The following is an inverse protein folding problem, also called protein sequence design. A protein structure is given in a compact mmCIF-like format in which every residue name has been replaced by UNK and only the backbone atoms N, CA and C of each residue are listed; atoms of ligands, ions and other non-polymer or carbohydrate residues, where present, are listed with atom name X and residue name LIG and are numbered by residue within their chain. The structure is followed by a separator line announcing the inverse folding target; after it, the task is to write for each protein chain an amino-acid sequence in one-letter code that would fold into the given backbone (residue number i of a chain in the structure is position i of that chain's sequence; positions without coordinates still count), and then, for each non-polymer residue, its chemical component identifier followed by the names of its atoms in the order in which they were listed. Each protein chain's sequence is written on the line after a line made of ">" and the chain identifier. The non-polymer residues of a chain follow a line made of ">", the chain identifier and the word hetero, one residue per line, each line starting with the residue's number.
data_IF_743113251438
#
_entry.id   IF_743113251438
#
_cell.length_a   1.000
_cell.length_b   1.000
_cell.length_c   1.000
_cell.angle_alpha   90.00
_cell.angle_beta   90.00
_cell.angle_gamma   90.00
#
_symmetry.space_group_name_H-M   'P 1'
#
loop_
_entity.id
_entity.type
_entity.pdbx_description
1 polymer ?
#
# COMPACT_ATOMS: atom_id res chain seq x y z
N UNK A 1 -45.85 4.96 14.33
CA UNK A 1 -46.86 3.78 15.10
C UNK A 1 -46.83 2.51 14.45
N UNK A 2 -45.86 1.91 15.62
CA UNK A 2 -45.66 0.51 15.25
C UNK A 2 -46.69 -0.32 15.79
N UNK A 3 -47.34 -1.43 15.22
CA UNK A 3 -48.12 -2.50 15.65
C UNK A 3 -47.64 -3.05 16.68
N UNK A 4 -48.42 -3.05 17.85
CA UNK A 4 -48.09 -3.47 19.18
C UNK A 4 -48.58 -4.97 19.27
N UNK A 5 -48.85 -5.74 18.75
CA UNK A 5 -49.19 -7.40 18.20
C UNK A 5 -48.35 -8.15 17.09
N UNK A 6 -47.85 -8.22 17.37
CA UNK A 6 -46.68 -9.44 16.87
C UNK A 6 -45.64 -10.20 17.46
N UNK A 7 -46.86 -11.10 18.84
CA UNK A 7 -45.77 -12.09 19.23
C UNK A 7 -46.86 -13.37 19.31
N UNK A 8 -47.10 -13.81 18.58
CA UNK A 8 -47.72 -15.08 18.44
C UNK A 8 -46.88 -16.58 18.14
N UNK A 9 -46.12 -16.61 19.13
CA UNK A 9 -44.74 -17.76 19.38
C UNK A 9 -45.91 -19.25 19.54
N UNK A 10 -46.25 -20.24 18.51
CA UNK A 10 -46.48 -21.27 18.79
C UNK A 10 -45.12 -22.02 19.23
N UNK A 11 -44.13 -21.45 20.33
CA UNK A 11 -42.77 -22.01 20.12
C UNK A 11 -43.51 -22.63 21.80
N UNK A 12 -41.98 -23.91 22.16
CA UNK A 12 -42.29 -24.04 23.50
C UNK A 12 -41.70 -23.12 24.91
N UNK A 13 -42.52 -23.47 25.95
CA UNK A 13 -41.81 -22.22 26.63
C UNK A 13 -40.79 -21.88 27.14
N UNK A 14 -39.77 -23.43 26.57
CA UNK A 14 -38.40 -24.30 27.02
C UNK A 14 -37.95 -23.48 26.12
N UNK A 15 -37.49 -23.26 25.28
CA UNK A 15 -37.42 -22.84 23.81
C UNK A 15 -37.08 -21.54 24.08
N UNK A 16 -38.19 -20.54 24.58
CA UNK A 16 -37.98 -19.06 24.64
C UNK A 16 -37.44 -18.71 25.82
N UNK A 17 -37.55 -19.58 26.69
CA UNK A 17 -36.00 -19.37 28.08
C UNK A 17 -35.02 -19.86 27.42
N UNK A 18 -34.67 -20.31 26.81
CA UNK A 18 -33.68 -20.90 26.00
C UNK A 18 -32.89 -19.37 25.70
N UNK A 19 -33.81 -19.13 24.84
CA UNK A 19 -33.47 -17.78 24.10
C UNK A 19 -33.21 -16.44 24.87
N UNK A 20 -33.94 -16.07 25.59
CA UNK A 20 -33.61 -15.03 26.54
C UNK A 20 -32.74 -15.19 27.72
N UNK A 21 -31.96 -16.28 27.48
CA UNK A 21 -30.83 -16.78 28.74
C UNK A 21 -29.64 -16.41 28.15
N UNK A 22 -29.80 -16.04 26.50
CA UNK A 22 -28.41 -16.12 26.16
C UNK A 22 -27.81 -14.58 26.11
N UNK A 23 -26.62 -14.52 26.58
CA UNK A 23 -25.78 -13.63 26.91
C UNK A 23 -25.54 -12.40 25.71
N UNK A 24 -26.03 -12.50 24.71
CA UNK A 24 -26.11 -11.81 23.54
C UNK A 24 -27.22 -11.50 23.06
N UNK A 25 -27.18 -10.39 21.73
CA UNK A 25 -28.26 -10.41 21.40
C UNK A 25 -28.80 -11.64 20.37
N UNK A 26 -30.17 -12.39 20.19
CA UNK A 26 -30.54 -13.37 19.61
C UNK A 26 -32.11 -13.10 18.96
N UNK A 27 -32.16 -13.72 17.75
CA UNK A 27 -33.29 -13.79 17.27
C UNK A 27 -33.74 -14.79 16.44
N UNK A 28 -35.16 -15.41 16.02
CA UNK A 28 -35.82 -16.50 15.81
C UNK A 28 -36.30 -15.66 14.75
N UNK A 29 -36.23 -16.52 13.44
CA UNK A 29 -37.06 -16.01 11.97
C UNK A 29 -37.37 -17.32 11.55
N UNK A 30 -38.57 -17.75 10.82
CA UNK A 30 -39.43 -18.03 10.06
C UNK A 30 -38.65 -18.78 8.36
N UNK A 31 -38.96 -19.19 7.81
CA UNK A 31 -38.18 -19.91 6.42
C UNK A 31 -38.64 -18.88 5.65
N UNK A 32 -39.31 -17.54 6.10
CA UNK A 32 -40.06 -16.84 5.32
C UNK A 32 -38.94 -15.32 5.46
N UNK A 33 -38.09 -15.64 6.74
CA UNK A 33 -37.63 -14.45 7.21
C UNK A 33 -38.53 -13.67 8.01
N UNK A 34 -39.69 -14.30 8.10
CA UNK A 34 -40.48 -13.22 9.45
C UNK A 34 -39.87 -13.55 10.87
N UNK A 35 -39.53 -12.03 11.38
CA UNK A 35 -39.25 -12.41 13.21
C UNK A 35 -40.43 -13.26 13.73
N UNK A 36 -40.13 -14.36 14.57
CA UNK A 36 -40.51 -15.28 15.23
C UNK A 36 -40.67 -14.68 16.71
N UNK A 37 -39.40 -14.74 17.34
CA UNK A 37 -39.40 -13.61 18.45
C UNK A 37 -37.69 -13.70 18.95
N UNK A 38 -37.16 -12.82 19.72
CA UNK A 38 -36.17 -12.07 20.15
C UNK A 38 -35.77 -11.70 21.80
N UNK A 39 -35.14 -12.27 21.93
CA UNK A 39 -34.18 -11.65 23.58
C UNK A 39 -34.43 -10.51 24.13
N UNK A 40 -34.36 -9.92 25.22
CA UNK A 40 -34.26 -8.54 25.43
C UNK A 40 -33.21 -7.95 25.40
N UNK A 41 -31.99 -8.42 24.70
CA UNK A 41 -30.73 -8.11 24.56
C UNK A 41 -30.99 -7.59 23.15
N UNK A 42 -31.50 -8.39 22.45
CA UNK A 42 -31.92 -7.81 21.26
C UNK A 42 -32.58 -6.51 20.50
N UNK A 43 -34.17 -6.80 21.15
CA UNK A 43 -35.24 -5.72 21.39
C UNK A 43 -35.18 -4.68 21.48
N UNK A 44 -33.91 -4.44 22.75
CA UNK A 44 -33.34 -3.40 22.87
C UNK A 44 -32.24 -3.09 22.39
N UNK A 45 -31.65 -3.54 21.65
CA UNK A 45 -30.36 -2.62 20.49
C UNK A 45 -30.91 -2.09 19.09
N UNK A 46 -31.54 -3.28 18.61
CA UNK A 46 -32.12 -3.26 17.57
C UNK A 46 -33.61 -2.83 17.39
N UNK A 47 -34.19 -1.45 17.25
CA UNK A 47 -35.45 -1.14 17.20
C UNK A 47 -36.29 -1.29 16.10
N UNK A 48 -36.03 -1.56 15.11
CA UNK A 48 -36.96 -1.59 13.89
C UNK A 48 -36.03 -2.12 12.47
N UNK A 49 -35.23 -2.21 12.29
CA UNK A 49 -34.79 -2.44 10.81
C UNK A 49 -34.17 -3.53 10.66
N UNK A 50 -33.95 -4.38 11.44
CA UNK A 50 -32.77 -5.70 11.18
C UNK A 50 -33.80 -6.84 10.18
N UNK A 51 -34.75 -6.55 10.29
CA UNK A 51 -35.70 -7.70 9.28
C UNK A 51 -34.91 -7.51 7.81
N UNK A 52 -35.12 -6.33 7.39
CA UNK A 52 -34.42 -5.46 6.55
C UNK A 52 -32.97 -5.81 6.11
N UNK A 53 -32.03 -5.71 7.11
CA UNK A 53 -30.64 -5.43 7.03
C UNK A 53 -30.36 -7.31 6.90
N UNK A 54 -30.83 -8.36 7.53
CA UNK A 54 -31.29 -9.80 6.90
C UNK A 54 -31.37 -10.37 5.96
N UNK A 55 -32.52 -9.58 5.58
CA UNK A 55 -33.32 -10.06 4.34
C UNK A 55 -32.01 -9.41 2.69
N UNK A 56 -31.94 -8.01 3.36
CA UNK A 56 -30.30 -8.21 2.35
C UNK A 56 -29.27 -8.39 2.13
N UNK A 57 -28.73 -8.50 2.95
CA UNK A 57 -27.97 -10.03 3.22
C UNK A 57 -28.15 -11.06 2.53
N UNK A 58 -29.49 -12.07 3.02
CA UNK A 58 -29.46 -12.93 2.05
C UNK A 58 -29.91 -13.12 1.06
N UNK A 59 -30.30 -11.59 0.19
CA UNK A 59 -30.73 -11.50 -1.43
C UNK A 59 -29.83 -11.55 -2.14
N UNK A 60 -28.34 -10.50 -1.01
CA UNK A 60 -26.87 -10.56 -2.24
C UNK A 60 -26.77 -12.39 -2.04
N UNK A 61 -26.52 -12.78 -1.45
CA UNK A 61 -26.05 -14.23 -1.21
C UNK A 61 -26.89 -15.36 -2.38
N UNK A 62 -28.12 -15.04 -2.28
CA UNK A 62 -29.00 -15.62 -3.40
C UNK A 62 -28.38 -14.76 -5.22
N UNK A 63 -28.08 -13.97 -5.08
CA UNK A 63 -27.65 -12.91 -6.22
C UNK A 63 -26.14 -14.19 -6.71
N UNK A 64 -25.36 -14.32 -5.73
CA UNK A 64 -24.63 -14.88 -5.93
C UNK A 64 -24.47 -16.60 -6.15
N UNK A 65 -25.78 -17.04 -6.20
CA UNK A 65 -25.85 -18.82 -6.17
C UNK A 65 -26.92 -18.92 -7.17
N UNK A 66 -27.33 -17.72 -8.13
CA UNK A 66 -28.58 -17.81 -9.48
C UNK A 66 -29.49 -18.64 -8.56
N UNK A 67 -30.05 -18.06 -7.87
CA UNK A 67 -31.42 -18.53 -7.17
C UNK A 67 -32.28 -18.02 -8.10
N UNK A 68 -33.75 -17.98 -8.80
CA UNK A 68 -34.33 -17.12 -9.82
C UNK A 68 -35.59 -17.17 -9.43
N UNK A 69 -35.57 -17.10 -7.77
CA UNK A 69 -36.99 -16.66 -7.20
C UNK A 69 -37.18 -15.15 -6.74
N UNK A 70 -37.91 -14.68 -6.99
CA UNK A 70 -38.17 -13.18 -6.69
C UNK A 70 -39.10 -13.21 -5.34
N UNK A 71 -39.25 -13.62 -4.66
CA UNK A 71 -39.64 -14.11 -3.11
C UNK A 71 -38.60 -14.55 -2.05
N UNK A 72 -38.25 -13.96 -0.97
CA UNK A 72 -37.34 -13.77 -0.20
C UNK A 72 -37.74 -15.29 0.67
N UNK A 73 -37.05 -16.46 0.46
CA UNK A 73 -36.75 -17.61 1.19
C UNK A 73 -35.68 -18.17 1.66
N UNK A 74 -36.15 -18.34 2.95
CA UNK A 74 -34.67 -19.32 3.36
C UNK A 74 -34.85 -20.62 3.22
N UNK A 75 -35.49 -21.53 2.47
CA UNK A 75 -35.52 -22.45 2.23
C UNK A 75 -34.60 -22.43 1.24
N UNK A 76 -33.74 -21.93 0.60
CA UNK A 76 -32.22 -21.96 -0.46
C UNK A 76 -30.97 -22.41 0.34
N UNK A 77 -31.16 -21.99 2.20
CA UNK A 77 -30.11 -22.40 2.86
C UNK A 77 -29.94 -23.69 2.75
N UNK A 78 -29.21 -24.41 2.15
CA UNK A 78 -28.53 -25.50 2.30
C UNK A 78 -27.56 -26.02 2.64
N UNK A 79 -27.36 -26.68 3.77
CA UNK A 79 -26.44 -27.48 4.84
C UNK A 79 -26.01 -26.19 5.84
N UNK A 80 -25.38 -26.77 7.04
CA UNK A 80 -25.04 -25.85 7.79
C UNK A 80 -24.13 -24.99 7.90
N UNK A 81 -23.78 -24.39 6.90
CA UNK A 81 -22.85 -22.71 6.83
C UNK A 81 -23.44 -22.07 6.24
N UNK A 82 -23.94 -20.53 6.97
CA UNK A 82 -24.15 -19.64 6.54
C UNK A 82 -23.34 -18.96 6.47
N UNK A 83 -22.37 -18.58 5.75
CA UNK A 83 -21.01 -17.91 6.66
C UNK A 83 -21.14 -16.42 7.24
N UNK A 84 -21.18 -16.32 8.15
CA UNK A 84 -21.25 -15.11 9.20
C UNK A 84 -20.83 -13.99 8.32
N UNK A 85 -21.43 -12.58 8.54
CA UNK A 85 -21.64 -11.21 8.00
C UNK A 85 -20.91 -10.35 9.14
N UNK A 86 -20.32 -9.12 8.59
CA UNK A 86 -20.48 -7.87 9.33
C UNK A 86 -21.38 -6.81 8.94
N UNK A 87 -22.37 -6.43 9.65
CA UNK A 87 -22.32 -5.08 9.40
C UNK A 87 -22.51 -3.99 10.54
N UNK A 88 -22.65 -3.13 9.83
CA UNK A 88 -21.78 -1.73 10.41
C UNK A 88 -22.94 -0.55 10.18
N UNK A 89 -23.55 0.06 11.53
CA UNK A 89 -24.09 1.27 11.95
C UNK A 89 -23.28 2.43 12.98
N UNK A 90 -23.78 3.50 12.67
CA UNK A 90 -23.47 4.33 13.66
C UNK A 90 -21.58 4.32 14.35
N UNK A 91 -20.94 4.32 14.00
CA UNK A 91 -19.70 3.51 14.41
C UNK A 91 -19.53 2.25 15.05
N UNK A 92 -20.56 1.64 15.05
CA UNK A 92 -20.68 0.55 16.09
C UNK A 92 -20.33 -1.05 14.64
N UNK A 93 -19.20 -2.11 14.86
CA UNK A 93 -19.53 -3.01 14.13
C UNK A 93 -20.17 -4.23 14.73
N UNK A 94 -21.44 -5.22 14.20
CA UNK A 94 -22.02 -6.22 14.42
C UNK A 94 -21.01 -7.33 13.92
N UNK A 95 -21.12 -8.34 14.56
CA UNK A 95 -21.08 -10.11 13.34
C UNK A 95 -22.24 -10.92 13.44
N UNK A 96 -22.67 -11.17 12.94
CA UNK A 96 -23.73 -11.95 12.98
C UNK A 96 -23.75 -13.14 12.26
N UNK A 97 -24.49 -13.89 13.06
CA UNK A 97 -24.05 -15.70 12.80
C UNK A 97 -25.32 -16.49 12.53
N UNK A 98 -25.67 -16.58 11.43
CA UNK A 98 -27.12 -17.77 11.07
C UNK A 98 -27.12 -19.23 11.38
N UNK A 99 -27.62 -19.51 12.15
CA UNK A 99 -27.94 -21.37 12.18
C UNK A 99 -29.21 -21.78 11.90
N UNK A 100 -29.38 -22.54 10.98
CA UNK A 100 -30.63 -23.08 10.15
C UNK A 100 -30.61 -24.15 11.28
N UNK A 101 -32.24 -24.32 11.22
CA UNK A 101 -32.28 -25.37 12.34
C UNK A 101 -33.82 -26.38 11.30
N UNK A 102 -33.44 -27.45 10.61
CA UNK A 102 -34.40 -28.62 9.84
C UNK A 102 -35.24 -29.39 10.48
N UNK A 103 -36.00 -29.65 10.64
CA UNK A 103 -37.38 -30.57 10.54
C UNK A 103 -36.87 -32.22 10.10
N UNK A 104 -37.36 -33.11 11.00
CA UNK A 104 -36.96 -34.88 10.33
C UNK A 104 -37.17 -34.88 8.76
N UNK A 105 -37.86 -33.98 8.15
CA UNK A 105 -38.49 -34.10 6.65
C UNK A 105 -37.53 -33.55 5.70
N UNK A 106 -36.60 -32.26 6.23
CA UNK A 106 -35.75 -32.14 5.60
C UNK A 106 -35.78 -30.54 5.22
N UNK A 107 -36.99 -30.35 6.07
CA UNK A 107 -37.71 -28.66 5.94
C UNK A 107 -36.66 -27.69 6.57
N UNK A 108 -36.68 -26.57 6.23
CA UNK A 108 -36.06 -25.40 7.13
C UNK A 108 -37.33 -25.19 8.08
N UNK A 109 -37.16 -25.60 9.45
CA UNK A 109 -38.10 -25.03 10.13
C UNK A 109 -38.12 -23.51 11.08
N UNK A 110 -36.85 -23.15 11.60
CA UNK A 110 -36.37 -21.53 11.47
C UNK A 110 -35.13 -21.40 11.14
N UNK A 111 -34.27 -20.04 11.70
CA UNK A 111 -33.50 -19.66 11.05
C UNK A 111 -32.83 -18.77 12.78
N UNK A 112 -31.47 -19.56 13.51
CA UNK A 112 -31.25 -18.50 14.88
C UNK A 112 -30.15 -17.75 14.40
N UNK A 113 -30.30 -16.25 14.55
CA UNK A 113 -29.97 -15.36 14.36
C UNK A 113 -29.03 -14.68 15.51
N UNK A 114 -27.96 -14.98 15.81
CA UNK A 114 -26.52 -14.23 16.68
C UNK A 114 -25.78 -13.22 16.56
N UNK A 115 -26.00 -11.98 17.32
CA UNK A 115 -25.31 -11.32 17.07
C UNK A 115 -23.87 -10.72 18.07
N UNK A 116 -22.79 -10.58 17.98
CA UNK A 116 -21.87 -10.25 18.72
C UNK A 116 -21.62 -8.59 17.85
N UNK A 117 -21.18 -7.64 19.30
CA UNK A 117 -20.44 -6.51 19.31
C UNK A 117 -19.40 -6.47 19.30
N UNK A 118 -18.57 -6.48 18.14
CA UNK A 118 -17.25 -6.13 17.45
C UNK A 118 -16.58 -5.34 17.83
N UNK A 119 -17.86 -3.80 18.18
CA UNK A 119 -16.72 -2.63 17.78
C UNK A 119 -15.39 -2.64 18.67
N UNK A 120 -15.15 -3.09 19.79
CA UNK A 120 -13.86 -2.51 20.14
C UNK A 120 -12.84 -3.36 19.68
N UNK A 121 -13.38 -4.48 19.04
CA UNK A 121 -12.39 -5.36 18.28
C UNK A 121 -11.82 -5.28 17.34
N UNK A 122 -12.63 -4.17 16.47
CA UNK A 122 -12.93 -3.16 15.47
C UNK A 122 -11.67 -1.79 15.55
N UNK A 123 -11.87 -1.24 16.64
CA UNK A 123 -11.18 -0.53 17.15
C UNK A 123 -10.05 -0.56 17.30
N UNK A 124 -9.43 -1.58 17.77
CA UNK A 124 -8.17 -2.29 18.62
C UNK A 124 -7.78 -2.58 17.29
N UNK A 125 -8.13 -3.57 16.25
CA UNK A 125 -7.78 -3.59 15.08
C UNK A 125 -7.17 -2.56 14.09
N UNK A 126 -8.00 -1.10 13.86
CA UNK A 126 -8.00 -0.56 13.20
C UNK A 126 -6.74 0.30 13.95
N UNK A 127 -6.16 0.62 15.32
CA UNK A 127 -5.74 1.27 15.66
C UNK A 127 -3.82 0.63 16.01
N UNK A 128 -4.15 -0.78 15.87
CA UNK A 128 -2.87 -1.34 15.53
C UNK A 128 -2.54 -1.40 13.99
N UNK A 129 -3.28 -1.22 13.40
CA UNK A 129 -3.18 -1.03 12.04
C UNK A 129 -2.22 0.23 11.55
N UNK A 130 -2.87 1.26 12.10
CA UNK A 130 -2.27 2.73 12.17
C UNK A 130 -0.69 2.50 13.02
N UNK A 131 -0.70 1.89 14.36
CA UNK A 131 0.44 1.70 14.80
C UNK A 131 1.71 1.52 14.05
N UNK A 132 0.91 -0.18 13.16
CA UNK A 132 2.46 -0.54 12.55
C UNK A 132 2.76 0.15 11.03
N UNK A 133 1.68 0.89 10.70
CA UNK A 133 2.45 2.43 9.61
C UNK A 133 2.94 3.45 10.10
N UNK A 134 2.97 3.92 11.48
CA UNK A 134 3.81 4.44 11.81
C UNK A 134 4.98 3.53 12.21
N UNK A 135 5.41 2.36 12.60
CA UNK A 135 6.24 2.02 12.61
C UNK A 135 7.60 1.59 11.57
N UNK A 136 6.53 1.42 10.64
CA UNK A 136 6.59 1.48 9.28
C UNK A 136 7.60 2.57 8.89
N UNK A 137 6.88 3.77 8.67
CA UNK A 137 7.56 5.15 8.69
C UNK A 137 8.76 5.78 9.25
N UNK A 138 8.45 5.28 10.84
CA UNK A 138 9.56 5.93 11.43
C UNK A 138 11.12 4.11 10.80
N UNK A 139 11.16 3.61 10.69
CA UNK A 139 12.07 2.64 10.85
C UNK A 139 12.75 2.61 8.81
N UNK A 140 11.96 2.79 8.12
CA UNK A 140 11.97 3.00 6.48
C UNK A 140 12.09 3.97 6.23
N UNK A 141 11.68 5.13 6.49
CA UNK A 141 11.86 6.83 5.45
C UNK A 141 12.57 7.51 6.28
N UNK A 142 13.44 8.28 5.92
CA UNK A 142 13.73 9.39 6.40
C UNK A 142 13.01 10.45 6.76
N UNK A 143 13.41 10.77 8.82
CA UNK A 143 12.59 11.69 8.67
C UNK A 143 12.18 13.50 8.29
N UNK A 144 13.55 13.46 7.44
CA UNK A 144 13.56 15.09 7.38
C UNK A 144 13.66 15.16 5.54
N UNK A 145 13.54 14.27 4.81
CA UNK A 145 13.17 14.58 3.67
C UNK A 145 12.01 13.51 3.43
N UNK A 146 11.04 12.58 4.02
CA UNK A 146 9.94 11.92 3.64
C UNK A 146 10.11 10.90 2.57
N UNK A 147 11.11 10.72 2.08
CA UNK A 147 11.94 9.34 1.38
C UNK A 147 12.64 8.12 2.22
N UNK A 148 12.12 6.94 1.46
CA UNK A 148 12.70 6.14 2.18
C UNK A 148 14.32 5.98 2.41
N UNK A 149 14.96 5.54 3.51
CA UNK A 149 16.13 5.66 4.39
C UNK A 149 16.89 4.23 3.59
N UNK A 150 17.95 4.37 4.14
CA UNK A 150 19.07 3.34 3.53
C UNK A 150 18.52 1.86 4.09
N UNK A 151 17.59 1.71 5.17
CA UNK A 151 16.99 0.52 5.48
C UNK A 151 15.83 0.28 4.77
N UNK A 152 14.77 1.21 4.18
CA UNK A 152 13.81 1.22 3.10
C UNK A 152 14.46 0.94 1.68
N UNK A 153 15.97 0.94 1.37
CA UNK A 153 16.70 0.66 0.13
C UNK A 153 17.29 -0.83 0.62
N UNK A 154 17.70 -1.14 1.35
CA UNK A 154 18.14 -2.53 1.49
C UNK A 154 16.86 -4.10 1.64
N UNK A 155 15.94 -3.59 2.22
CA UNK A 155 14.70 -4.72 2.26
C UNK A 155 14.16 -3.99 0.19
N UNK A 156 13.64 -3.34 0.06
CA UNK A 156 13.51 -3.44 -1.64
C UNK A 156 14.19 -3.75 -2.65
N UNK A 157 15.73 -3.45 -1.84
CA UNK A 157 16.54 -4.36 -3.20
C UNK A 157 16.40 -5.92 -3.05
N UNK A 158 16.40 -6.77 -1.36
CA UNK A 158 16.41 -8.18 -1.09
C UNK A 158 15.00 -8.44 -1.87
N UNK A 159 13.46 -7.31 -1.92
CA UNK A 159 12.41 -8.19 -2.74
C UNK A 159 12.78 -8.05 -3.96
N UNK A 160 13.83 -7.40 -4.71
CA UNK A 160 13.61 -7.20 -6.02
C UNK A 160 14.05 -8.54 -6.80
N UNK A 161 15.72 -8.55 -5.86
CA UNK A 161 16.12 -10.18 -5.97
C UNK A 161 15.44 -11.38 -5.81
N UNK A 162 14.16 -11.34 -5.57
CA UNK A 162 13.48 -12.22 -4.82
C UNK A 162 13.14 -12.33 -6.09
N UNK A 163 12.28 -11.45 -6.93
CA UNK A 163 11.22 -11.36 -7.70
C UNK A 163 11.96 -11.60 -9.17
N UNK A 164 13.46 -11.39 -9.22
CA UNK A 164 14.39 -11.37 -10.27
C UNK A 164 14.27 -12.69 -10.47
N UNK A 165 14.86 -13.67 -9.44
CA UNK A 165 14.82 -15.34 -9.50
C UNK A 165 13.88 -15.93 -10.12
N UNK A 166 12.64 -15.64 -9.89
CA UNK A 166 11.26 -16.18 -9.89
C UNK A 166 11.06 -15.79 -11.74
N UNK A 167 11.10 -14.71 -12.18
CA UNK A 167 10.52 -14.43 -13.54
C UNK A 167 11.72 -14.09 -14.56
N UNK A 168 12.89 -14.40 -14.34
CA UNK A 168 13.51 -14.61 -15.08
C UNK A 168 14.36 -12.84 -16.39
N UNK A 169 14.02 -11.88 -16.02
CA UNK A 169 13.86 -10.88 -17.22
C UNK A 169 13.97 -9.32 -16.77
N UNK A 170 14.16 -8.85 -15.54
CA UNK A 170 14.05 -7.92 -15.74
C UNK A 170 15.31 -6.87 -15.72
N UNK A 171 16.17 -6.16 -16.39
CA UNK A 171 17.17 -5.52 -15.92
C UNK A 171 16.76 -4.30 -15.28
N UNK A 172 17.60 -4.28 -13.80
CA UNK A 172 17.59 -3.21 -12.45
C UNK A 172 18.54 -2.01 -12.63
N UNK A 173 18.69 -0.81 -12.86
CA UNK A 173 19.71 0.11 -12.90
C UNK A 173 19.47 0.65 -11.70
N UNK A 174 20.77 0.73 -10.77
CA UNK A 174 21.08 1.58 -9.54
C UNK A 174 21.74 2.67 -9.74
N UNK A 175 21.35 3.20 -9.19
CA UNK A 175 21.85 5.09 -9.28
C UNK A 175 21.81 5.36 -8.01
N UNK A 176 23.32 5.84 -7.45
CA UNK A 176 24.08 6.70 -7.00
C UNK A 176 24.27 8.26 -6.64
N UNK A 177 23.73 8.87 -6.02
CA UNK A 177 23.66 10.75 -6.54
C UNK A 177 24.09 11.21 -5.06
N UNK A 178 25.07 12.40 -5.30
CA UNK A 178 25.24 13.04 -3.74
C UNK A 178 25.91 14.45 -4.03
N UNK A 179 25.11 15.16 -3.27
CA UNK A 179 25.00 16.64 -3.93
C UNK A 179 26.28 17.28 -3.63
N UNK A 180 26.45 17.98 -4.39
CA UNK A 180 28.20 18.51 -5.04
C UNK A 180 28.47 19.54 -3.71
N UNK A 181 29.21 19.67 -2.95
CA UNK A 181 29.90 21.02 -2.26
C UNK A 181 29.13 21.19 -0.52
N UNK A 182 28.33 20.31 -0.36
CA UNK A 182 27.09 20.51 -0.07
C UNK A 182 27.68 20.87 1.30
N UNK A 183 28.75 19.96 2.17
CA UNK A 183 29.58 20.54 3.40
C UNK A 183 30.00 21.85 3.50
N UNK A 184 30.25 22.72 2.49
CA UNK A 184 30.59 23.99 1.85
C UNK A 184 29.13 24.35 2.58
N UNK A 185 28.01 24.51 1.74
CA UNK A 185 26.86 24.50 2.22
C UNK A 185 26.30 24.95 3.24
N UNK A 186 27.05 23.74 4.61
CA UNK A 186 26.87 23.72 5.85
C UNK A 186 27.51 24.66 6.78
N UNK A 187 28.56 24.60 6.00
CA UNK A 187 29.82 25.29 6.90
C UNK A 187 29.48 26.92 6.84
N UNK A 188 28.92 27.61 5.49
CA UNK A 188 28.45 29.07 5.30
C UNK A 188 27.37 28.89 5.72
N UNK A 189 26.30 28.45 5.52
CA UNK A 189 25.08 29.12 5.30
C UNK A 189 24.29 28.33 6.55
N UNK A 190 24.67 27.20 7.74
CA UNK A 190 24.46 26.79 9.14
C UNK A 190 23.70 25.27 8.34
N UNK A 191 23.53 24.08 9.47
CA UNK A 191 22.41 23.32 9.03
C UNK A 191 21.31 23.35 9.07
N UNK A 192 20.74 24.30 9.67
CA UNK A 192 19.01 24.15 8.83
C UNK A 192 18.94 24.54 7.32
N UNK A 193 19.87 25.37 7.02
CA UNK A 193 19.21 25.70 5.83
C UNK A 193 20.09 24.55 4.78
N UNK A 194 20.94 23.74 5.25
CA UNK A 194 21.09 22.22 4.36
C UNK A 194 20.16 21.58 4.32
N UNK A 195 19.62 21.27 5.90
CA UNK A 195 18.07 20.72 5.87
C UNK A 195 17.29 20.98 4.67
N UNK A 196 16.75 22.32 4.15
CA UNK A 196 16.30 22.77 3.49
C UNK A 196 16.31 22.46 1.93
N UNK A 197 17.55 22.26 1.82
CA UNK A 197 18.70 22.02 0.55
C UNK A 197 18.39 20.21 0.57
N UNK A 198 18.69 19.65 1.31
CA UNK A 198 17.68 18.22 1.11
C UNK A 198 16.77 17.72 0.82
N UNK A 199 15.67 18.68 1.86
CA UNK A 199 14.15 18.54 1.49
C UNK A 199 13.48 18.63 0.03
N UNK A 200 14.33 20.03 -0.45
CA UNK A 200 13.88 20.41 -1.84
C UNK A 200 14.66 19.60 -2.58
N UNK A 201 15.82 19.04 -2.68
CA UNK A 201 16.58 18.01 -3.40
C UNK A 201 15.60 16.82 -3.49
N UNK A 202 15.42 16.31 -2.29
CA UNK A 202 14.78 14.71 -2.16
C UNK A 202 13.21 15.09 -3.11
N UNK A 203 12.69 15.87 -3.23
CA UNK A 203 11.32 16.50 -3.57
C UNK A 203 11.47 16.35 -5.58
N UNK A 204 12.68 17.27 -5.91
CA UNK A 204 12.68 17.16 -7.40
C UNK A 204 12.97 15.74 -7.61
N UNK A 205 14.19 15.51 -6.73
CA UNK A 205 14.45 13.39 -7.53
C UNK A 205 13.41 12.88 -7.58
N UNK A 206 12.61 12.92 -6.39
CA UNK A 206 11.41 12.37 -6.46
C UNK A 206 10.14 12.33 -7.34
N UNK A 207 10.11 13.84 -8.12
CA UNK A 207 9.33 14.25 -9.15
C UNK A 207 10.01 13.58 -10.12
N UNK A 208 11.40 13.63 -10.87
CA UNK A 208 11.68 12.84 -11.57
C UNK A 208 11.51 12.09 -12.12
N UNK A 209 11.45 10.71 -11.14
CA UNK A 209 11.49 9.59 -11.51
C UNK A 209 9.49 9.10 -11.05
N UNK A 210 8.89 9.95 -10.88
CA UNK A 210 7.35 10.33 -10.59
C UNK A 210 6.64 9.16 -11.76
N UNK A 211 7.05 9.25 -13.12
CA UNK A 211 6.21 8.79 -14.21
C UNK A 211 6.79 7.44 -14.49
N UNK A 212 8.02 6.89 -13.73
CA UNK A 212 8.52 5.67 -13.86
C UNK A 212 8.06 4.73 -13.20
N UNK A 213 7.38 3.74 -13.57
CA UNK A 213 6.42 2.43 -12.55
C UNK A 213 7.84 1.88 -11.71
N UNK A 214 7.25 1.88 -10.68
CA UNK A 214 8.21 0.99 -9.53
C UNK A 214 9.12 1.24 -9.36
N UNK A 215 9.72 2.98 -9.74
CA UNK A 215 11.07 3.55 -9.41
C UNK A 215 11.35 4.04 -7.97
N UNK A 216 11.73 4.01 -6.83
CA UNK A 216 11.93 4.08 -5.84
C UNK A 216 13.28 5.08 -5.78
N UNK A 217 13.26 6.09 -4.90
CA UNK A 217 14.06 7.10 -4.19
C UNK A 217 14.56 6.75 -2.47
N UNK A 218 15.78 6.93 -2.36
CA UNK A 218 16.35 6.78 -1.35
C UNK A 218 16.96 7.59 -0.62
N UNK A 219 17.34 8.17 0.26
CA UNK A 219 18.82 8.91 1.10
C UNK A 219 19.08 7.60 2.21
N UNK A 220 20.52 7.54 1.63
CA UNK A 220 21.36 6.57 1.93
C UNK A 220 22.63 7.30 2.90
N UNK A 221 22.22 8.54 3.04
CA UNK A 221 22.87 9.10 4.80
C UNK A 221 23.17 10.44 4.33
N UNK A 222 23.31 11.83 5.03
CA UNK A 222 24.61 12.65 4.49
C UNK A 222 23.46 13.43 3.73
N UNK A 223 24.09 14.00 2.51
CA UNK A 223 23.86 14.52 1.35
C UNK A 223 23.52 13.07 0.18
N UNK A 224 23.41 11.82 0.23
CA UNK A 224 24.08 10.54 -0.37
C UNK A 224 22.42 10.42 -0.66
N UNK A 225 22.18 9.84 -1.53
CA UNK A 225 20.84 9.74 -2.49
C UNK A 225 21.11 8.09 -3.42
N UNK A 226 19.83 7.54 -3.33
CA UNK A 226 20.26 6.21 -4.07
C UNK A 226 18.96 6.39 -5.10
N UNK A 227 18.68 5.25 -5.99
CA UNK A 227 17.22 4.82 -7.09
C UNK A 227 17.53 4.15 -7.46
N UNK A 228 16.86 3.08 -7.11
CA UNK A 228 16.28 1.17 -8.12
C UNK A 228 15.27 2.08 -8.91
N UNK A 229 15.94 1.75 -10.14
CA UNK A 229 15.29 1.70 -11.75
C UNK A 229 14.96 0.68 -12.09
N UNK A 230 13.76 -0.34 -11.54
CA UNK A 230 13.52 -1.73 -12.46
C UNK A 230 13.08 -1.43 -13.71
N UNK A 231 12.94 -2.91 -14.60
CA UNK A 231 12.47 -2.95 -16.21
C UNK A 231 13.38 -1.86 -16.71
N UNK A 232 14.15 -1.14 -16.65
CA UNK A 232 14.50 0.28 -16.95
C UNK A 232 16.08 0.21 -17.64
N UNK A 233 16.61 0.29 -19.17
CA UNK A 233 17.52 0.28 -19.53
C UNK A 233 18.51 1.37 -19.54
N UNK A 234 20.27 1.03 -19.24
CA UNK A 234 20.87 1.27 -18.65
C UNK A 234 21.14 3.10 -19.49
N UNK A 235 20.68 3.17 -20.91
CA UNK A 235 20.57 4.21 -21.24
C UNK A 235 19.25 5.34 -21.05
N UNK A 236 18.05 5.06 -20.91
CA UNK A 236 17.52 5.45 -19.72
C UNK A 236 17.13 6.07 -18.57
N UNK A 237 18.10 5.50 -17.60
CA UNK A 237 18.64 5.09 -16.46
C UNK A 237 19.62 6.63 -16.22
N UNK A 238 20.54 6.31 -17.24
CA UNK A 238 21.69 7.35 -17.64
C UNK A 238 20.95 8.98 -18.30
N UNK A 239 20.33 8.82 -19.01
CA UNK A 239 18.94 9.82 -19.31
C UNK A 239 18.54 10.70 -18.20
N UNK A 240 17.28 9.79 -17.25
CA UNK A 240 16.91 10.17 -15.78
C UNK A 240 17.99 11.11 -14.73
N UNK A 241 19.47 10.20 -15.12
CA UNK A 241 20.31 10.63 -14.17
C UNK A 241 20.46 11.90 -14.43
N UNK A 242 20.88 12.40 -15.64
CA UNK A 242 21.59 13.75 -16.09
C UNK A 242 20.20 14.57 -16.11
N UNK A 243 18.82 14.41 -16.60
CA UNK A 243 17.88 15.06 -16.28
C UNK A 243 17.51 15.69 -14.27
N UNK A 244 17.71 15.00 -13.67
CA UNK A 244 18.27 15.20 -12.32
C UNK A 244 19.14 16.31 -11.86
N UNK A 245 20.18 15.57 -12.52
CA UNK A 245 21.61 17.52 -12.21
C UNK A 245 21.08 18.18 -12.78
N UNK A 246 20.75 18.33 -14.26
CA UNK A 246 20.32 19.78 -14.95
C UNK A 246 18.50 20.15 -13.71
N UNK A 247 17.57 19.65 -13.65
CA UNK A 247 16.76 20.00 -12.90
C UNK A 247 17.23 20.63 -11.35
N UNK A 248 18.64 20.10 -10.56
CA UNK A 248 19.02 20.13 -9.51
C UNK A 248 19.67 21.39 -9.91
N UNK A 249 20.24 22.05 -10.72
CA UNK A 249 21.18 22.95 -11.12
C UNK A 249 19.91 24.08 -11.31
N UNK A 250 18.95 24.08 -11.98
CA UNK A 250 18.19 25.14 -12.43
C UNK A 250 17.70 25.11 -11.33
N UNK A 251 17.07 24.67 -10.45
CA UNK A 251 16.57 25.03 -9.37
C UNK A 251 17.50 25.89 -8.21
N UNK A 252 17.54 27.16 -8.37
CA UNK A 252 18.23 27.93 -7.23
C UNK A 252 17.42 28.37 -5.90
N UNK A 253 18.01 27.84 -4.71
CA UNK A 253 17.41 28.75 -3.44
C UNK A 253 17.85 29.54 -3.13
N UNK A 254 17.16 30.54 -2.34
CA UNK A 254 17.07 31.71 -1.99
C UNK A 254 17.77 31.87 -0.63
N UNK A 255 18.91 32.39 -0.28
CA UNK A 255 18.91 32.44 1.31
C UNK A 255 19.69 34.09 1.54
N UNK A 256 18.55 34.68 2.28
CA UNK A 256 18.35 36.33 2.04
C UNK A 256 18.36 36.27 1.05
N UNK A 257 19.55 37.34 -0.02
CA UNK A 257 19.16 38.15 -0.87
C UNK A 257 19.59 37.34 -2.01
N UNK A 258 20.45 36.10 -1.42
CA UNK A 258 21.33 35.56 -2.95
C UNK A 258 20.63 34.18 -3.15
N UNK A 259 21.07 34.23 -4.06
CA UNK A 259 20.54 33.17 -5.14
C UNK A 259 21.57 32.09 -4.91
N UNK A 260 21.63 30.85 -4.22
CA UNK A 260 22.90 29.98 -4.15
C UNK A 260 22.30 28.87 -5.13
N UNK A 261 22.69 28.54 -5.79
CA UNK A 261 22.93 27.31 -7.58
C UNK A 261 23.26 25.91 -6.79
N UNK A 262 22.28 24.76 -6.64
CA UNK A 262 22.81 23.57 -6.20
C UNK A 262 23.11 22.84 -7.79
N UNK A 263 24.18 21.78 -7.37
CA UNK A 263 24.56 20.69 -8.20
C UNK A 263 24.58 18.96 -7.72
N UNK A 264 24.17 17.82 -7.96
CA UNK A 264 24.29 16.89 -8.12
C UNK A 264 25.17 16.33 -8.63
N UNK A 265 25.44 15.19 -8.32
CA UNK A 265 26.55 14.13 -9.63
C UNK A 265 26.23 13.22 -9.43
N UNK A 266 25.76 11.88 -10.69
CA UNK A 266 25.36 10.68 -10.74
C UNK A 266 26.26 9.28 -10.78
N UNK A 267 26.26 8.38 -10.48
CA UNK A 267 26.66 7.56 -10.84
C UNK A 267 25.46 6.55 -10.94
N UNK A 268 25.70 5.64 -12.26
CA UNK A 268 24.75 4.72 -12.72
C UNK A 268 25.86 3.35 -13.25
N UNK A 269 24.50 2.23 -12.60
CA UNK A 269 24.92 0.86 -13.06
C UNK A 269 23.85 -0.47 -12.82
N UNK A 270 24.26 -1.19 -14.40
CA UNK A 270 22.82 -1.73 -14.50
C UNK A 270 23.24 -3.37 -13.84
N UNK A 271 22.27 -3.76 -13.05
CA UNK A 271 22.49 -5.54 -12.92
C UNK A 271 21.34 -6.14 -13.70
N UNK A 272 21.83 -7.49 -14.19
CA UNK A 272 21.74 -7.92 -15.18
C UNK A 272 21.34 -9.28 -14.81
N UNK A 273 21.55 -9.77 -13.30
CA UNK A 273 21.17 -10.99 -12.31
C UNK A 273 22.52 -11.63 -12.42
N UNK A 274 23.91 -11.21 -13.22
CA UNK A 274 25.32 -12.03 -13.46
C UNK A 274 26.05 -11.41 -12.34
N UNK A 275 25.92 -11.16 -11.32
CA UNK A 275 26.21 -10.62 -10.38
C UNK A 275 25.69 -10.58 -9.10
N UNK A 276 25.95 -9.60 -7.79
CA UNK A 276 25.15 -9.44 -6.72
C UNK A 276 24.96 -7.89 -6.88
N UNK A 277 23.81 -7.86 -6.21
CA UNK A 277 23.20 -6.25 -6.12
C UNK A 277 24.31 -5.55 -5.57
N UNK A 278 25.66 -6.03 -4.21
CA UNK A 278 26.21 -5.39 -3.77
C UNK A 278 27.55 -5.11 -4.28
N UNK A 279 27.87 -5.76 -5.50
CA UNK A 279 28.84 -5.61 -7.08
C UNK A 279 28.62 -4.39 -7.60
N UNK A 280 27.08 -4.68 -7.71
CA UNK A 280 26.46 -3.88 -9.07
C UNK A 280 26.65 -2.40 -8.60
N UNK A 281 26.47 -2.14 -7.07
CA UNK A 281 26.31 -0.41 -6.39
C UNK A 281 27.64 -0.55 -6.01
N UNK A 282 28.71 -1.43 -5.74
CA UNK A 282 29.85 -0.78 -5.59
C UNK A 282 30.03 -0.30 -7.35
N UNK A 283 29.60 -0.62 -8.13
CA UNK A 283 29.83 0.00 -9.56
C UNK A 283 29.25 1.29 -9.69
N UNK A 284 28.31 1.18 -8.96
CA UNK A 284 27.70 2.59 -9.56
C UNK A 284 28.18 3.55 -8.21
N UNK A 285 28.83 3.53 -7.54
CA UNK A 285 29.51 4.09 -6.45
C UNK A 285 31.01 4.57 -7.00
N UNK A 286 31.20 3.63 -7.76
CA UNK A 286 32.84 3.75 -8.32
C UNK A 286 32.53 4.78 -9.71
N UNK A 287 31.31 5.18 -10.53
CA UNK A 287 30.78 5.64 -11.43
C UNK A 287 30.70 7.22 -11.08
N UNK A 288 29.85 7.65 -9.56
CA UNK A 288 29.54 8.52 -8.86
C UNK A 288 31.05 8.94 -8.80
N UNK A 289 31.94 8.38 -8.14
CA UNK A 289 33.12 8.85 -8.03
C UNK A 289 33.81 9.45 -8.73
N UNK A 290 33.58 8.81 -10.09
CA UNK A 290 34.45 9.50 -11.52
C UNK A 290 33.78 10.78 -11.34
N UNK A 291 32.54 10.71 -11.77
CA UNK A 291 31.53 12.19 -11.81
C UNK A 291 31.65 13.31 -10.57
N UNK A 292 32.32 13.01 -9.25
CA UNK A 292 32.85 14.04 -8.63
C UNK A 292 34.16 14.43 -8.77
N UNK A 293 35.14 13.36 -8.89
CA UNK A 293 36.28 14.08 -9.42
C UNK A 293 36.61 14.60 -10.87
N UNK A 294 35.90 14.19 -12.35
CA UNK A 294 35.32 15.10 -12.80
C UNK A 294 35.40 16.53 -12.91
N UNK A 295 33.71 17.20 -13.65
CA UNK A 295 33.86 18.22 -14.03
C UNK A 295 32.74 18.23 -12.48
N UNK A 296 32.34 17.57 -11.77
CA UNK A 296 30.62 17.66 -11.41
C UNK A 296 29.47 17.80 -11.90
N UNK A 297 28.62 17.70 -10.95
CA UNK A 297 26.94 18.21 -12.05
C UNK A 297 26.81 17.20 -13.14
N UNK A 298 27.21 16.00 -13.18
CA UNK A 298 27.71 15.36 -14.47
C UNK A 298 26.63 13.67 -13.92
N UNK A 299 26.38 13.09 -14.93
CA UNK A 299 26.17 11.75 -14.63
C UNK A 299 27.32 11.03 -15.27
N UNK A 300 28.18 9.56 -14.61
CA UNK A 300 28.91 8.67 -15.12
C UNK A 300 27.79 7.14 -15.09
N UNK A 301 28.41 6.14 -15.89
CA UNK A 301 27.80 5.13 -15.64
C UNK A 301 29.44 4.23 -16.00
N UNK A 302 28.88 2.82 -15.02
CA UNK A 302 29.40 1.95 -15.37
C UNK A 302 28.45 0.26 -15.96
N UNK A 303 29.39 0.35 -17.22
CA UNK A 303 28.92 -1.26 -18.01
C UNK A 303 29.67 -2.62 -17.56
N UNK A 304 30.06 -2.06 -16.47
CA UNK A 304 31.09 -4.09 -15.89
C UNK A 304 32.16 -4.05 -16.61
N UNK A 305 32.64 -3.56 -17.26
CA UNK A 305 34.00 -3.22 -18.56
C UNK A 305 34.53 -1.57 -17.91
N UNK A 306 34.15 -0.60 -18.02
CA UNK A 306 34.38 0.43 -18.16
C UNK A 306 33.51 1.56 -17.75
N UNK A 307 34.11 2.46 -16.61
CA UNK A 307 33.42 3.90 -15.96
C UNK A 307 33.50 5.08 -17.27
N UNK A 308 32.36 5.53 -17.61
CA UNK A 308 32.49 6.50 -18.74
C UNK A 308 31.36 7.77 -18.64
N UNK A 309 31.75 8.92 -18.88
CA UNK A 309 30.77 10.00 -18.77
C UNK A 309 29.61 9.43 -19.66
N UNK A 310 28.23 9.95 -19.04
CA UNK A 310 27.24 10.17 -19.74
C UNK A 310 27.22 11.56 -20.90
N UNK A 311 26.99 11.49 -22.44
CA UNK A 311 26.48 12.01 -22.88
C UNK A 311 25.65 11.69 -23.72
N UNK A 312 24.57 12.90 -24.14
CA UNK A 312 23.24 12.27 -24.83
C UNK A 312 23.65 11.01 -26.29
N UNK A 313 24.23 11.23 -26.67
CA UNK A 313 25.48 10.56 -27.74
C UNK A 313 25.68 8.89 -27.99
N UNK A 314 26.21 8.94 -26.42
CA UNK A 314 27.05 8.03 -25.53
C UNK A 314 26.17 6.27 -26.47
N UNK A 315 25.08 6.56 -26.24
CA UNK A 315 24.18 5.27 -27.12
C UNK A 315 23.37 5.23 -28.10
N UNK A 316 23.76 6.06 -29.10
CA UNK A 316 23.26 6.26 -30.32
C UNK A 316 24.29 5.26 -30.88
N UNK A 317 23.97 4.87 -32.06
CA UNK A 317 24.32 3.37 -32.95
C UNK A 317 25.21 4.71 -34.25
N UNK A 318 26.12 4.13 -34.47
CA UNK A 318 26.73 5.09 -35.64
C UNK A 318 26.24 5.36 -37.03
N UNK A 319 25.14 4.55 -37.02
CA UNK A 319 24.05 4.29 -38.49
C UNK A 319 22.94 5.63 -38.24
N UNK A 320 22.65 6.29 -37.55
CA UNK A 320 21.80 7.25 -37.29
C UNK A 320 22.19 9.26 -37.76
N UNK A 321 23.64 9.05 -37.40
CA UNK A 321 24.33 10.02 -38.21
C UNK A 321 23.88 10.63 -39.38
N UNK A 322 23.51 9.46 -40.50
CA UNK A 322 23.67 9.70 -41.63
C UNK A 322 22.26 9.85 -42.30
N UNK A 323 21.68 10.79 -41.94
CA UNK A 323 20.09 11.14 -43.11
C UNK A 323 19.45 12.79 -42.03
N UNK A 324 20.50 13.94 -42.64
CA UNK A 324 19.85 15.33 -43.15
C UNK A 324 21.80 15.85 -44.05
N UNK A 325 21.05 15.42 -45.15
CA UNK A 325 21.65 16.62 -45.93
C UNK A 325 20.02 16.94 -47.23
#
# INVERSE_FOLDING_TARGET
>A
MLKKDLIKSDLPTEQLAVLEALPMPAALFSARAELICANQIFKHRFQSDLQEIVLNHVSVMQQKTKATSSEFDLRCLENDSIEPFMYSENERHYWFTLKPKFQQSGDLEHVLLCCADITNLKQVELSLLKHNQQLEQQVYFDYLTGIKNRRGFDLDLSQWQKSFAVEQADEICLMMLDLDNFKQINDIYGHAFGDEVLRKSAQLLRMQISQHADAQIYRMGGEEFAMILPRTAISTACSIAQQCCEQIYASSMNYADKALQLSISCGVALWDGTESFFETLARADQALYQAKKGSKNCTCFNDGQNVALFEETTFKKPSDCGKNT
#
